data_IF_915050400783
#
_entry.id   IF_915050400783
#
_cell.length_a   1.000
_cell.length_b   1.000
_cell.length_c   1.000
_cell.angle_alpha   90.00
_cell.angle_beta   90.00
_cell.angle_gamma   90.00
#
_symmetry.space_group_name_H-M   'P 1'
#
loop_
_entity.id
_entity.type
_entity.pdbx_description
1 polymer ?
#
# COMPACT_ATOMS: atom_id res chain seq x y z
N UNK A 1 -25.94 2.19 24.67
CA UNK A 1 -27.18 2.13 24.11
C UNK A 1 -27.95 0.55 24.39
N UNK A 2 -29.20 0.09 24.91
CA UNK A 2 -29.71 -0.65 25.01
C UNK A 2 -31.40 -0.78 24.15
N UNK A 3 -31.69 -1.64 23.65
CA UNK A 3 -32.69 -1.83 22.34
C UNK A 3 -33.83 -2.94 22.92
N UNK A 4 -34.77 -2.42 22.76
CA UNK A 4 -36.15 -3.49 23.01
C UNK A 4 -36.75 -3.57 21.72
N UNK A 5 -37.17 -4.78 21.17
CA UNK A 5 -37.82 -5.42 20.31
C UNK A 5 -39.35 -5.41 20.46
N UNK A 6 -40.03 -5.29 20.27
CA UNK A 6 -41.72 -5.44 20.22
C UNK A 6 -42.57 -5.75 19.03
N UNK A 7 -43.12 -7.10 18.66
CA UNK A 7 -43.72 -7.40 17.43
C UNK A 7 -45.18 -6.66 17.73
N UNK A 8 -45.70 -6.11 16.80
CA UNK A 8 -47.02 -5.18 16.96
C UNK A 8 -47.52 -6.30 15.89
N UNK A 9 -47.78 -6.60 14.93
CA UNK A 9 -48.18 -7.47 14.03
C UNK A 9 -47.15 -8.70 13.17
N UNK A 10 -47.96 -9.03 12.16
CA UNK A 10 -47.12 -9.98 11.80
C UNK A 10 -46.22 -9.23 10.87
N UNK A 11 -46.31 -8.02 10.33
CA UNK A 11 -45.33 -7.06 9.70
C UNK A 11 -44.92 -5.74 10.13
N UNK A 12 -45.29 -5.85 11.51
CA UNK A 12 -44.88 -4.47 11.99
C UNK A 12 -44.02 -4.75 13.30
N UNK A 13 -42.58 -4.16 13.30
CA UNK A 13 -42.04 -4.31 14.77
C UNK A 13 -41.68 -3.05 14.96
N UNK A 14 -42.13 -2.70 16.66
CA UNK A 14 -41.54 -1.78 17.34
C UNK A 14 -40.31 -1.97 17.90
N UNK A 15 -39.28 -0.76 17.58
CA UNK A 15 -37.59 -0.77 18.09
C UNK A 15 -37.59 0.38 18.99
N UNK A 16 -37.63 -0.18 19.94
CA UNK A 16 -37.39 1.11 20.94
C UNK A 16 -35.48 1.24 21.38
N UNK A 17 -34.89 2.31 20.98
CA UNK A 17 -33.60 2.71 21.16
C UNK A 17 -33.73 3.33 23.05
N UNK A 18 -33.07 3.45 23.95
CA UNK A 18 -32.72 3.38 24.56
C UNK A 18 -31.40 4.01 24.98
N UNK A 19 -30.80 5.30 25.06
CA UNK A 19 -30.10 6.14 25.09
C UNK A 19 -29.60 6.24 26.58
N UNK A 20 -28.64 6.22 27.13
CA UNK A 20 -27.84 6.91 28.43
C UNK A 20 -26.79 7.30 27.88
N UNK A 21 -26.71 8.71 28.40
CA UNK A 21 -25.74 9.75 28.29
C UNK A 21 -24.51 9.10 29.28
N UNK A 22 -23.16 8.50 29.06
CA UNK A 22 -22.10 8.29 29.50
C UNK A 22 -21.25 9.03 29.99
N UNK A 23 -20.52 9.16 30.78
CA UNK A 23 -19.52 10.07 31.01
C UNK A 23 -18.58 9.90 30.02
N UNK A 24 -17.77 11.70 29.07
CA UNK A 24 -16.54 10.71 28.16
C UNK A 24 -15.69 10.74 29.14
N UNK A 25 -15.09 8.67 28.13
CA UNK A 25 -13.48 8.42 28.71
C UNK A 25 -12.69 9.52 27.30
N UNK A 26 -11.52 9.52 28.10
CA UNK A 26 -10.33 9.96 27.19
C UNK A 26 -9.29 8.78 26.92
N UNK A 27 -8.60 9.30 26.47
CA UNK A 27 -6.98 8.06 25.82
C UNK A 27 -6.35 8.57 26.94
N UNK A 28 -5.74 8.33 28.03
CA UNK A 28 -4.56 8.73 28.76
C UNK A 28 -2.95 8.58 28.79
N UNK A 29 -3.03 7.19 27.92
CA UNK A 29 -1.69 6.55 27.44
C UNK A 29 -1.80 5.37 26.18
N UNK A 30 -1.28 5.10 25.11
CA UNK A 30 -0.96 4.72 24.60
C UNK A 30 0.62 3.58 24.51
N UNK A 31 0.61 2.64 24.96
CA UNK A 31 1.56 1.24 25.00
C UNK A 31 1.86 0.64 24.02
N UNK A 32 3.33 0.41 23.61
CA UNK A 32 3.13 -0.62 22.62
C UNK A 32 4.30 -1.20 22.89
N UNK A 33 4.06 -2.60 22.55
CA UNK A 33 4.96 -3.85 23.11
C UNK A 33 5.07 -4.55 21.88
N UNK A 34 5.87 -5.31 22.20
CA UNK A 34 6.74 -6.53 21.17
C UNK A 34 6.94 -5.92 19.68
N UNK A 35 7.49 -4.70 19.16
CA UNK A 35 8.05 -4.29 18.29
C UNK A 35 9.64 -3.99 18.40
N UNK A 36 10.08 -5.21 18.24
CA UNK A 36 11.81 -5.33 18.22
C UNK A 36 12.15 -4.66 17.09
N UNK A 37 11.88 -4.93 16.19
CA UNK A 37 12.69 -4.87 14.83
C UNK A 37 11.79 -3.42 14.04
N UNK A 38 10.31 -3.23 13.97
CA UNK A 38 9.44 -2.42 13.43
C UNK A 38 9.75 -1.16 15.08
N UNK A 39 10.05 -0.06 13.70
CA UNK A 39 9.90 1.56 14.63
C UNK A 39 8.32 1.98 15.44
N UNK A 40 8.62 2.08 16.49
CA UNK A 40 7.06 2.31 17.33
C UNK A 40 6.02 3.40 16.42
N UNK A 41 7.05 4.17 15.95
CA UNK A 41 6.17 5.35 15.01
C UNK A 41 5.70 4.51 13.85
N UNK A 42 6.31 3.36 13.11
CA UNK A 42 5.28 2.93 12.27
C UNK A 42 4.08 2.44 12.56
N UNK A 43 3.89 1.57 13.66
CA UNK A 43 2.46 1.11 14.70
C UNK A 43 1.89 2.54 14.70
N UNK A 44 2.19 3.51 15.85
CA UNK A 44 2.15 5.19 16.14
C UNK A 44 1.22 6.06 14.77
N UNK A 45 1.72 5.75 13.78
CA UNK A 45 1.06 6.22 12.44
C UNK A 45 -0.07 5.53 11.56
N UNK A 46 -0.63 4.14 12.37
CA UNK A 46 -1.88 3.37 11.88
C UNK A 46 -2.75 4.05 12.47
N UNK A 47 -2.83 4.58 13.83
CA UNK A 47 -3.71 4.87 14.72
C UNK A 47 -4.50 5.78 14.46
N UNK A 48 -5.56 6.14 14.75
CA UNK A 48 -6.71 7.27 14.49
C UNK A 48 -7.33 7.72 15.53
N UNK A 49 -6.58 6.91 16.95
CA UNK A 49 -6.78 7.71 18.10
C UNK A 49 -5.78 8.13 18.68
N UNK A 50 -5.54 9.42 19.33
CA UNK A 50 -4.00 9.37 20.19
C UNK A 50 -4.34 9.72 21.68
N UNK A 51 -3.54 10.23 22.54
CA UNK A 51 -2.93 10.24 23.75
C UNK A 51 -3.88 12.06 24.13
N UNK A 52 -4.84 12.09 24.54
CA UNK A 52 -5.62 13.29 24.79
C UNK A 52 -7.02 13.18 23.97
N UNK A 53 -7.21 12.11 23.12
CA UNK A 53 -8.75 12.13 22.40
C UNK A 53 -9.52 11.27 23.13
N UNK A 54 -10.99 12.36 23.20
CA UNK A 54 -12.15 11.17 23.52
C UNK A 54 -12.28 9.54 22.72
N UNK A 55 -11.95 8.78 24.22
CA UNK A 55 -12.05 7.20 23.66
C UNK A 55 -13.20 6.86 22.69
N UNK A 56 -13.17 6.48 21.69
CA UNK A 56 -14.06 5.48 20.51
C UNK A 56 -13.81 4.49 20.20
N UNK A 57 -14.39 3.48 20.61
CA UNK A 57 -14.44 1.92 20.17
C UNK A 57 -14.29 1.60 18.69
N UNK A 58 -14.92 2.41 18.35
CA UNK A 58 -15.23 2.04 16.70
C UNK A 58 -14.11 2.52 16.06
N UNK A 59 -13.37 3.98 16.51
CA UNK A 59 -12.38 4.51 15.95
C UNK A 59 -10.80 3.81 16.36
N UNK A 60 -10.75 3.25 17.04
CA UNK A 60 -9.78 2.54 17.97
C UNK A 60 -9.82 1.34 17.02
N UNK A 61 -10.71 0.08 17.25
CA UNK A 61 -11.24 -1.23 16.34
C UNK A 61 -10.21 -0.61 15.18
N UNK A 62 -10.85 0.50 14.20
CA UNK A 62 -10.12 0.87 12.44
C UNK A 62 -8.46 1.24 13.12
N UNK A 63 -8.14 1.35 14.68
CA UNK A 63 -6.45 1.79 14.04
C UNK A 63 -6.09 0.26 14.70
N UNK A 64 -6.08 -0.86 15.16
CA UNK A 64 -6.07 -2.20 15.31
C UNK A 64 -6.65 -2.80 13.60
N UNK A 65 -6.96 -2.32 12.92
CA UNK A 65 -7.38 -2.62 11.53
C UNK A 65 -6.15 -2.22 10.85
N UNK A 66 -6.26 -1.68 10.91
CA UNK A 66 -4.92 -0.34 10.06
C UNK A 66 -3.38 -0.82 10.71
N UNK A 67 -3.24 -1.42 11.70
CA UNK A 67 -2.05 -2.08 11.96
C UNK A 67 -2.31 -3.55 11.53
N UNK A 68 -2.93 -4.11 11.47
CA UNK A 68 -2.87 -5.57 10.73
C UNK A 68 -3.14 -5.70 9.49
N UNK A 69 -3.40 -4.44 8.66
CA UNK A 69 -3.38 -4.26 7.15
C UNK A 69 -2.10 -4.16 6.68
N UNK A 70 -1.47 -3.30 7.69
CA UNK A 70 -0.05 -3.67 7.28
C UNK A 70 0.85 -4.85 7.14
N UNK A 71 0.33 -6.47 7.39
CA UNK A 71 0.52 -7.34 6.53
C UNK A 71 2.37 -7.42 7.65
N UNK A 72 2.44 -6.87 8.14
CA UNK A 72 4.26 -7.18 8.95
C UNK A 72 4.09 -7.88 10.07
N UNK A 73 2.64 -7.85 10.72
CA UNK A 73 3.11 -8.37 12.19
C UNK A 73 2.04 -9.95 11.79
N UNK A 74 2.43 -10.91 12.76
CA UNK A 74 1.63 -12.33 12.71
C UNK A 74 0.44 -11.59 13.26
N UNK A 75 0.33 -11.61 14.79
CA UNK A 75 -0.69 -11.04 15.42
C UNK A 75 -0.38 -9.80 15.92
N UNK A 76 -1.85 -8.92 16.24
CA UNK A 76 -2.10 -8.19 16.83
C UNK A 76 -3.32 -7.73 17.51
N UNK A 77 -2.86 -7.67 18.97
CA UNK A 77 -3.44 -7.99 20.95
C UNK A 77 -3.94 -6.27 21.20
N UNK A 78 -4.87 -6.04 21.47
CA UNK A 78 -4.67 -5.18 22.43
C UNK A 78 -5.99 -5.36 23.79
N UNK A 79 -5.17 -4.42 24.78
CA UNK A 79 -5.98 -4.29 26.47
C UNK A 79 -6.38 -2.97 26.49
N UNK A 80 -7.64 -2.84 27.01
CA UNK A 80 -7.92 -1.59 27.47
C UNK A 80 -7.91 -1.33 29.19
N UNK A 81 -7.35 -0.92 29.71
CA UNK A 81 -7.11 -0.74 31.16
C UNK A 81 -7.41 0.36 31.57
N UNK A 82 -8.77 0.72 32.79
CA UNK A 82 -8.88 1.95 33.28
C UNK A 82 -7.46 3.01 33.94
N UNK A 83 -7.19 3.82 33.40
CA UNK A 83 -5.86 4.89 34.13
C UNK A 83 -6.44 4.75 35.78
N UNK A 84 -5.47 5.46 36.28
CA UNK A 84 -5.48 6.04 37.76
C UNK A 84 -6.09 7.30 37.39
N UNK A 85 -6.11 8.34 36.35
CA UNK A 85 -7.06 9.62 35.91
C UNK A 85 -8.29 8.85 35.85
N UNK A 86 -9.23 8.67 36.38
CA UNK A 86 -10.85 8.62 36.75
C UNK A 86 -11.82 9.00 35.34
N UNK A 87 -11.96 8.23 34.80
CA UNK A 87 -12.70 8.24 33.63
C UNK A 87 -11.82 7.92 32.49
N UNK A 88 -10.66 7.97 32.79
CA UNK A 88 -9.67 7.64 31.38
C UNK A 88 -9.49 6.19 31.18
N UNK A 89 -8.52 5.85 30.41
CA UNK A 89 -8.34 4.82 29.34
C UNK A 89 -6.82 4.75 29.26
N UNK A 90 -6.48 3.96 29.31
CA UNK A 90 -4.77 2.74 29.19
C UNK A 90 -4.85 1.89 27.76
N UNK A 91 -4.28 2.27 26.84
CA UNK A 91 -4.62 1.09 25.70
C UNK A 91 -2.98 0.91 25.75
N UNK A 92 -3.30 -0.61 25.79
CA UNK A 92 -1.84 -1.66 25.74
C UNK A 92 -1.96 -2.64 24.35
N UNK A 93 -1.23 -2.14 23.08
CA UNK A 93 -1.31 -2.77 22.20
C UNK A 93 0.42 -3.75 22.15
N UNK A 94 -0.22 -5.34 21.66
CA UNK A 94 0.93 -6.10 21.85
C UNK A 94 0.85 -6.47 20.27
N UNK A 95 2.19 -6.75 19.47
CA UNK A 95 2.17 -7.00 18.49
C UNK A 95 3.29 -7.86 18.68
N UNK A 96 3.05 -9.22 17.54
CA UNK A 96 4.07 -10.18 17.57
C UNK A 96 4.61 -10.20 15.56
N UNK A 97 5.91 -9.48 15.53
CA UNK A 97 6.28 -9.32 14.24
C UNK A 97 6.73 -11.15 13.91
N UNK A 98 6.55 -11.09 12.40
CA UNK A 98 7.07 -11.87 11.59
C UNK A 98 7.92 -11.71 10.22
N UNK A 99 8.46 -12.44 9.86
CA UNK A 99 9.28 -12.52 8.95
C UNK A 99 9.25 -11.68 7.74
N UNK A 100 9.10 -10.69 6.75
CA UNK A 100 8.61 -9.53 5.79
C UNK A 100 8.59 -9.65 4.59
N UNK A 101 10.54 -10.19 4.41
CA UNK A 101 11.24 -10.59 3.13
C UNK A 101 10.14 -11.82 2.51
N UNK A 102 10.12 -11.77 1.17
CA UNK A 102 9.24 -12.65 0.36
C UNK A 102 10.50 -12.81 -1.16
N UNK A 103 10.80 -14.30 -1.21
CA UNK A 103 11.25 -14.26 -2.66
C UNK A 103 10.63 -15.12 -3.25
N UNK A 104 10.75 -14.54 -4.56
CA UNK A 104 10.28 -15.62 -5.59
C UNK A 104 10.48 -15.94 -6.93
N UNK A 105 10.58 -16.87 -7.67
CA UNK A 105 10.87 -17.17 -9.37
C UNK A 105 10.39 -17.84 -9.51
N UNK A 106 9.79 -18.05 -10.77
CA UNK A 106 8.90 -18.59 -11.86
C UNK A 106 9.62 -18.79 -12.97
N UNK A 107 9.01 -20.11 -13.93
CA UNK A 107 8.91 -20.12 -15.04
C UNK A 107 8.01 -20.14 -15.55
N UNK A 108 8.18 -19.87 -17.16
CA UNK A 108 6.39 -20.06 -17.79
C UNK A 108 6.92 -20.76 -19.30
N UNK A 109 5.88 -21.52 -19.87
CA UNK A 109 5.96 -21.57 -21.34
C UNK A 109 4.67 -21.42 -22.25
N UNK A 110 4.69 -20.93 -23.14
CA UNK A 110 3.44 -20.24 -23.65
C UNK A 110 3.58 -20.25 -25.02
N UNK A 111 2.71 -19.94 -26.08
CA UNK A 111 2.47 -19.31 -27.58
C UNK A 111 3.40 -18.43 -28.02
N UNK A 112 3.79 -17.64 -26.98
CA UNK A 112 5.06 -16.35 -26.97
C UNK A 112 6.05 -16.94 -26.25
N UNK A 113 6.69 -18.08 -26.17
CA UNK A 113 7.91 -19.04 -25.84
C UNK A 113 7.88 -19.00 -24.38
N UNK A 114 9.27 -18.92 -23.98
CA UNK A 114 9.71 -19.01 -22.71
C UNK A 114 10.00 -18.52 -21.83
N UNK A 115 9.45 -18.16 -20.53
CA UNK A 115 9.30 -16.96 -19.59
C UNK A 115 10.18 -17.25 -18.55
N UNK A 116 11.48 -16.59 -17.76
CA UNK A 116 11.61 -16.48 -16.32
C UNK A 116 11.52 -15.23 -15.57
N UNK A 117 10.95 -15.19 -14.28
CA UNK A 117 10.67 -14.23 -13.89
C UNK A 117 11.41 -14.12 -12.14
N UNK A 118 11.79 -13.49 -11.65
CA UNK A 118 12.26 -13.31 -10.32
C UNK A 118 12.33 -11.97 -9.65
N UNK A 119 12.01 -12.28 -8.29
CA UNK A 119 11.70 -10.76 -7.40
C UNK A 119 12.18 -11.21 -5.52
N UNK A 120 12.17 -9.99 -5.07
CA UNK A 120 12.62 -9.69 -3.84
C UNK A 120 11.38 -8.60 -3.75
N UNK A 121 10.96 -8.71 -2.53
CA UNK A 121 9.90 -7.94 -1.50
C UNK A 121 10.18 -7.64 -0.44
N UNK A 122 10.63 -6.83 0.36
CA UNK A 122 10.61 -6.69 1.70
C UNK A 122 9.47 -5.32 2.22
N UNK A 123 8.80 -5.60 3.43
CA UNK A 123 7.51 -4.55 3.66
C UNK A 123 7.82 -3.76 4.80
N UNK A 124 8.84 -4.12 5.38
CA UNK A 124 9.03 -3.63 6.62
C UNK A 124 10.64 -3.17 6.66
N UNK A 125 11.20 -2.68 5.55
CA UNK A 125 12.63 -2.32 5.51
C UNK A 125 13.39 -1.71 6.54
N UNK A 126 14.35 -2.13 7.17
CA UNK A 126 14.85 -1.30 8.35
C UNK A 126 13.75 -1.01 9.60
N UNK A 127 12.99 -1.80 9.42
CA UNK A 127 11.82 -1.52 10.37
C UNK A 127 11.02 -0.51 10.28
N UNK A 128 11.03 0.08 9.35
CA UNK A 128 10.70 1.33 9.03
C UNK A 128 8.69 2.00 8.43
N UNK A 129 8.86 -0.06 8.25
CA UNK A 129 7.41 -0.01 6.92
C UNK A 129 7.35 0.03 5.81
N UNK A 130 8.60 0.72 5.11
CA UNK A 130 8.93 0.89 3.87
C UNK A 130 9.24 -0.11 3.55
N UNK A 131 8.67 -0.34 2.39
CA UNK A 131 8.44 -2.09 0.86
C UNK A 131 9.36 -1.18 -0.08
N UNK A 132 10.22 -2.05 -0.36
CA UNK A 132 11.14 -2.03 -1.26
C UNK A 132 10.34 -3.45 -2.16
N UNK A 133 10.82 -3.37 -3.35
CA UNK A 133 9.86 -4.59 -4.57
C UNK A 133 11.22 -4.43 -5.90
N UNK A 134 11.94 -6.02 -5.67
CA UNK A 134 12.44 -5.78 -7.34
C UNK A 134 12.06 -6.72 -7.91
N UNK A 135 11.38 -6.29 -9.22
CA UNK A 135 11.09 -7.62 -9.36
C UNK A 135 12.18 -7.34 -11.64
N UNK A 136 12.82 -8.75 -11.26
CA UNK A 136 13.07 -9.26 -12.82
C UNK A 136 12.43 -9.95 -13.87
N UNK A 137 12.33 -9.84 -15.11
CA UNK A 137 11.69 -10.98 -15.83
C UNK A 137 12.72 -10.73 -17.24
N UNK A 138 12.35 -12.38 -17.81
CA UNK A 138 13.07 -12.61 -18.99
C UNK A 138 12.13 -13.43 -19.86
N UNK A 139 12.12 -12.93 -20.89
CA UNK A 139 11.48 -14.06 -22.00
C UNK A 139 12.25 -14.22 -23.30
N UNK A 140 12.08 -14.57 -24.46
CA UNK A 140 12.53 -14.62 -25.60
C UNK A 140 12.51 -13.50 -26.28
N UNK A 141 11.84 -12.77 -26.16
CA UNK A 141 11.83 -11.20 -27.02
C UNK A 141 11.72 -9.77 -25.77
N UNK A 142 11.56 -10.50 -24.55
CA UNK A 142 11.97 -9.50 -23.59
C UNK A 142 12.88 -9.44 -22.14
N UNK A 143 13.08 -8.63 -21.77
CA UNK A 143 14.37 -8.30 -20.88
C UNK A 143 13.05 -7.18 -19.35
N UNK A 144 13.08 -7.65 -18.57
CA UNK A 144 12.70 -6.29 -17.95
C UNK A 144 13.17 -5.92 -16.30
N UNK A 145 13.08 -4.83 -15.16
CA UNK A 145 13.61 -4.87 -14.53
C UNK A 145 13.05 -4.04 -13.99
N UNK A 146 12.35 -3.92 -12.84
CA UNK A 146 11.46 -2.56 -12.10
C UNK A 146 12.27 -2.92 -10.36
N UNK A 147 12.55 -1.54 -9.76
CA UNK A 147 13.01 -1.32 -8.73
C UNK A 147 11.63 -0.49 -8.11
N UNK A 148 11.06 -0.65 -7.04
CA UNK A 148 10.12 0.35 -6.40
C UNK A 148 10.86 0.37 -4.91
N UNK A 149 10.45 1.93 -4.22
CA UNK A 149 10.54 1.97 -2.99
C UNK A 149 9.02 2.57 -2.95
N UNK A 150 8.24 1.95 -1.54
CA UNK A 150 7.00 2.69 -1.05
C UNK A 150 7.08 3.28 -0.06
N UNK A 151 7.15 4.36 0.54
CA UNK A 151 7.47 4.72 2.16
C UNK A 151 5.52 5.68 2.02
N UNK A 152 4.96 4.64 3.04
CA UNK A 152 3.48 5.03 2.94
C UNK A 152 3.30 6.39 3.94
N UNK A 153 3.90 6.69 4.70
CA UNK A 153 4.35 7.91 5.90
C UNK A 153 5.94 8.58 5.92
N UNK A 154 5.55 9.24 4.46
CA UNK A 154 6.41 9.83 4.09
C UNK A 154 6.48 11.17 4.90
N UNK A 155 8.31 11.75 5.72
CA UNK A 155 8.23 12.17 6.34
C UNK A 155 7.23 12.30 7.73
N UNK A 156 6.99 11.19 8.20
CA UNK A 156 6.06 10.96 9.11
C UNK A 156 4.85 11.51 9.31
N UNK A 157 4.11 11.73 8.01
CA UNK A 157 2.76 12.22 7.40
C UNK A 157 2.08 11.35 6.94
N UNK A 158 0.82 11.44 6.68
CA UNK A 158 -0.64 10.50 6.32
C UNK A 158 -0.54 10.62 4.31
N UNK A 159 1.04 11.23 3.93
CA UNK A 159 1.15 10.98 2.88
C UNK A 159 1.99 10.07 2.75
N UNK A 160 1.53 8.83 1.34
CA UNK A 160 2.86 8.16 0.57
C UNK A 160 3.81 8.78 -0.43
N UNK A 161 4.97 7.78 -0.39
CA UNK A 161 5.92 8.24 -1.16
C UNK A 161 6.26 7.24 -2.26
N UNK A 162 6.17 6.85 -3.67
CA UNK A 162 6.49 5.94 -4.20
C UNK A 162 7.21 5.86 -5.20
N UNK A 163 8.42 5.74 -5.21
CA UNK A 163 9.78 5.85 -6.24
C UNK A 163 10.00 4.45 -6.92
N UNK A 164 9.92 4.49 -8.46
CA UNK A 164 10.05 3.27 -9.24
C UNK A 164 10.92 3.73 -10.03
N UNK A 165 11.79 2.69 -10.44
CA UNK A 165 12.58 2.94 -11.74
C UNK A 165 12.80 1.72 -12.54
N UNK A 166 12.33 1.52 -13.94
CA UNK A 166 12.07 0.73 -14.31
C UNK A 166 13.12 0.69 -16.04
N UNK A 167 12.96 -0.60 -16.61
CA UNK A 167 13.74 -0.39 -17.94
C UNK A 167 13.28 -1.89 -18.37
N UNK A 168 12.74 -1.85 -19.75
CA UNK A 168 12.01 -2.43 -20.31
C UNK A 168 13.00 -2.95 -21.52
N UNK A 169 13.03 -3.68 -22.06
CA UNK A 169 14.35 -3.94 -23.88
C UNK A 169 13.20 -4.85 -24.57
N UNK A 170 12.26 -4.61 -25.75
CA UNK A 170 11.52 -5.26 -26.43
C UNK A 170 12.40 -5.53 -27.71
N UNK A 171 13.14 -7.17 -28.20
CA UNK A 171 13.49 -7.27 -28.99
C UNK A 171 13.18 -8.28 -30.04
N UNK A 172 12.09 -7.48 -31.32
CA UNK A 172 11.87 -8.04 -32.21
C UNK A 172 12.44 -8.20 -33.54
N UNK A 173 13.99 -8.06 -33.49
CA UNK A 173 14.64 -7.70 -34.73
C UNK A 173 14.76 -8.84 -35.69
N UNK A 174 14.47 -10.41 -34.96
CA UNK A 174 14.62 -11.62 -35.71
C UNK A 174 13.19 -11.30 -36.41
N UNK A 175 11.93 -11.03 -35.94
CA UNK A 175 10.38 -11.70 -36.24
C UNK A 175 9.99 -10.34 -36.96
N UNK A 176 10.13 -9.28 -36.68
CA UNK A 176 9.23 -8.18 -36.90
C UNK A 176 10.60 -6.47 -37.52
N UNK A 177 11.65 -7.15 -37.34
CA UNK A 177 13.03 -6.05 -37.83
C UNK A 177 12.70 -4.88 -36.62
N UNK A 178 12.74 -4.83 -35.47
CA UNK A 178 12.88 -3.51 -34.73
C UNK A 178 13.58 -4.02 -33.16
N UNK A 179 13.74 -3.31 -32.06
CA UNK A 179 14.16 -3.55 -30.84
C UNK A 179 13.74 -2.00 -30.15
N UNK A 180 12.86 -2.13 -29.24
CA UNK A 180 12.85 -0.93 -28.04
C UNK A 180 13.80 -1.22 -27.06
N UNK A 181 14.16 0.01 -26.41
CA UNK A 181 14.74 -0.01 -24.67
C UNK A 181 13.88 1.30 -24.12
N UNK A 182 13.44 0.98 -23.55
CA UNK A 182 12.81 2.05 -22.70
C UNK A 182 12.60 2.20 -21.16
N UNK A 183 13.73 3.18 -20.55
CA UNK A 183 14.35 3.53 -19.38
C UNK A 183 13.07 4.63 -18.67
N UNK A 184 12.94 4.36 -17.27
CA UNK A 184 12.12 5.17 -16.80
C UNK A 184 11.96 5.44 -15.33
N UNK A 185 11.82 6.43 -14.92
CA UNK A 185 11.58 7.04 -13.44
C UNK A 185 10.16 7.38 -13.02
N UNK A 186 9.61 6.86 -11.94
CA UNK A 186 8.36 7.41 -11.40
C UNK A 186 8.73 7.89 -10.25
N UNK A 187 7.74 8.52 -9.85
CA UNK A 187 8.03 9.18 -8.62
C UNK A 187 5.78 9.81 -8.30
N UNK A 188 5.19 8.83 -7.83
CA UNK A 188 4.24 9.22 -7.00
C UNK A 188 3.92 9.49 -5.43
N UNK A 189 3.21 10.09 -5.05
CA UNK A 189 2.67 10.37 -3.77
C UNK A 189 0.70 10.22 -3.82
N UNK A 190 0.53 9.59 -2.72
CA UNK A 190 -1.04 9.53 -2.30
C UNK A 190 -1.32 9.44 -1.07
N UNK A 191 -2.38 10.08 -0.86
CA UNK A 191 -3.16 10.56 1.01
C UNK A 191 -4.48 10.56 0.47
N UNK A 192 -5.39 10.79 2.22
CA UNK A 192 -6.91 10.57 2.36
C UNK A 192 -6.98 12.46 2.84
N UNK A 193 -7.69 12.74 1.44
CA UNK A 193 -7.68 14.16 1.65
C UNK A 193 -8.99 14.70 2.43
N UNK A 194 -9.97 13.45 1.99
CA UNK A 194 -11.30 13.57 3.12
C UNK A 194 -12.07 12.07 3.50
N UNK A 195 -12.74 11.83 4.32
CA UNK A 195 -12.74 10.56 4.81
C UNK A 195 -13.17 9.66 3.91
N UNK A 196 -12.96 8.50 3.60
CA UNK A 196 -12.35 7.63 2.38
C UNK A 196 -12.39 8.00 1.41
N UNK A 197 -11.81 9.10 0.92
CA UNK A 197 -11.59 9.59 -0.62
C UNK A 197 -9.97 9.70 -0.40
N UNK A 198 -9.16 9.18 -1.26
CA UNK A 198 -8.29 9.36 -1.57
C UNK A 198 -7.68 9.85 -2.56
N UNK A 199 -6.43 10.61 -3.07
CA UNK A 199 -6.12 11.35 -4.06
C UNK A 199 -4.59 11.12 -4.27
N UNK A 200 -4.17 10.04 -5.59
CA UNK A 200 -3.14 10.07 -5.98
C UNK A 200 -2.61 10.59 -7.27
N UNK A 201 -1.22 11.39 -6.92
CA UNK A 201 -0.41 11.75 -8.37
C UNK A 201 0.95 10.88 -8.39
N UNK A 202 1.25 10.84 -9.78
CA UNK A 202 1.73 9.77 -10.73
C UNK A 202 2.69 11.02 -11.52
N UNK A 203 3.85 11.01 -11.52
CA UNK A 203 4.49 11.22 -12.60
C UNK A 203 5.96 11.01 -12.85
N UNK A 204 5.66 10.35 -14.18
CA UNK A 204 6.77 9.18 -14.57
C UNK A 204 7.69 9.96 -16.46
N UNK A 205 9.05 9.80 -15.45
CA UNK A 205 9.36 10.07 -17.10
C UNK A 205 10.24 9.01 -17.98
N UNK A 206 10.28 9.11 -18.85
CA UNK A 206 10.46 7.81 -20.13
C UNK A 206 11.80 8.49 -20.77
N UNK A 207 12.70 7.52 -21.17
CA UNK A 207 13.59 7.87 -22.40
C UNK A 207 13.26 6.52 -23.25
N UNK A 208 13.16 6.10 -24.31
CA UNK A 208 12.78 5.34 -25.22
C UNK A 208 13.60 5.08 -26.13
N UNK A 209 14.26 4.24 -27.08
CA UNK A 209 15.37 4.11 -27.52
C UNK A 209 14.45 3.25 -29.10
N UNK A 210 14.14 3.23 -29.81
CA UNK A 210 13.44 2.56 -31.18
C UNK A 210 15.09 2.23 -32.06
N UNK A 211 15.40 0.85 -32.53
CA UNK A 211 16.18 0.50 -33.54
C UNK A 211 15.72 -0.37 -34.54
N UNK A 212 15.80 0.31 -35.99
CA UNK A 212 14.96 -0.76 -36.87
C UNK A 212 16.04 -1.12 -37.68
N UNK A 213 15.72 -2.36 -38.47
CA UNK A 213 16.83 -3.15 -38.75
C UNK A 213 15.75 -2.86 -41.02
N UNK A 214 16.41 -3.46 -41.83
CA UNK A 214 16.21 -3.27 -43.09
C UNK A 214 14.44 -4.19 -43.06
N UNK A 215 14.37 -4.87 -42.53
CA UNK A 215 13.23 -6.21 -42.55
C UNK A 215 12.22 -5.73 -41.80
N UNK A 216 12.19 -4.31 -40.84
CA UNK A 216 10.84 -3.55 -40.37
C UNK A 216 10.26 -2.96 -41.51
N UNK A 217 8.96 -2.59 -40.88
CA UNK A 217 7.91 -1.96 -41.89
C UNK A 217 8.39 -0.39 -41.67
N UNK A 218 8.06 -0.20 -42.85
CA UNK A 218 8.07 1.35 -43.61
C UNK A 218 7.49 2.33 -42.25
N UNK A 219 6.60 2.07 -42.01
CA UNK A 219 5.66 2.59 -40.74
C UNK A 219 6.84 2.88 -39.12
N UNK A 220 7.80 1.52 -38.90
CA UNK A 220 8.72 1.68 -37.86
C UNK A 220 9.87 2.08 -37.98
N UNK A 221 10.28 2.06 -39.29
CA UNK A 221 11.08 2.60 -40.06
C UNK A 221 11.46 4.34 -39.60
N UNK A 222 10.43 5.09 -40.19
CA UNK A 222 9.57 6.29 -39.61
C UNK A 222 9.98 6.46 -38.31
N UNK A 223 9.59 5.69 -36.92
CA UNK A 223 9.47 5.69 -36.20
C UNK A 223 10.99 5.49 -35.43
N UNK A 224 11.92 5.27 -35.89
CA UNK A 224 13.18 5.16 -35.44
C UNK A 224 13.73 6.30 -35.18
N UNK A 225 14.52 6.15 -33.93
CA UNK A 225 15.04 7.27 -33.08
C UNK A 225 14.89 7.29 -31.20
N UNK A 226 15.29 8.30 -31.09
CA UNK A 226 14.89 8.53 -29.41
C UNK A 226 14.28 9.15 -28.72
N UNK A 227 13.15 9.14 -27.87
CA UNK A 227 12.10 9.74 -27.56
C UNK A 227 11.90 9.57 -25.90
N UNK A 228 11.79 11.20 -25.43
CA UNK A 228 11.67 11.66 -24.26
C UNK A 228 9.76 11.32 -24.30
N UNK A 229 8.99 10.74 -23.07
CA UNK A 229 7.56 10.60 -22.43
C UNK A 229 8.02 11.46 -21.08
N UNK A 230 6.82 12.11 -21.10
CA UNK A 230 6.50 12.36 -19.81
C UNK A 230 5.26 12.02 -19.40
N UNK A 231 4.75 11.05 -18.17
CA UNK A 231 3.51 11.17 -17.51
C UNK A 231 2.84 11.65 -16.73
N UNK A 232 2.08 11.78 -16.70
CA UNK A 232 0.99 12.82 -15.56
C UNK A 232 0.22 11.87 -15.34
N UNK A 233 -0.36 10.80 -13.79
CA UNK A 233 -1.59 10.15 -13.82
C UNK A 233 -2.05 10.99 -12.49
N UNK A 234 -3.35 11.45 -12.68
CA UNK A 234 -3.99 11.69 -11.52
C UNK A 234 -5.18 10.58 -11.17
N UNK A 235 -5.42 10.49 -9.75
CA UNK A 235 -6.70 9.50 -9.50
C UNK A 235 -7.17 9.54 -8.28
N UNK A 236 -8.63 9.88 -8.35
CA UNK A 236 -9.62 9.72 -7.30
C UNK A 236 -10.16 8.42 -6.93
N UNK A 237 -9.98 7.79 -5.55
CA UNK A 237 -10.11 7.18 -5.13
C UNK A 237 -11.48 6.48 -3.88
N UNK A 238 -12.81 6.54 -4.28
CA UNK A 238 -13.63 6.30 -3.06
C UNK A 238 -13.78 5.03 -2.14
N UNK A 239 -12.94 4.42 -1.43
CA UNK A 239 -13.62 3.45 -0.42
C UNK A 239 -14.86 3.74 0.32
N UNK A 240 -15.47 2.79 -0.29
CA UNK A 240 -16.76 2.42 0.73
C UNK A 240 -16.84 1.10 1.70
#
# INVERSE_FOLDING_TARGET
AKFDVKVIDQNKINIQFNLEQLDKSYVDKINIFGNFITEEKVIRNSLIVDEGDPYNKILFNKSISNIKSKGIFKNVNSKILESSKKGNKVINITVEEKPTGEIFAGVGTGTGGSSFSAGIKEKNYLGKGITLDTNFALSDDQIRGKFSVINPNFMNSDRSLNTTIESTTSDFMSSSGYKTTRTGLSFGTGFEQFQDIFINFDVSNYYEKLVTSDAATEIKKKQEGDYFENLFLYSVTLNK
#
